data_IF_135083672476
#
_entry.id   IF_135083672476
#
_cell.length_a   1.000
_cell.length_b   1.000
_cell.length_c   1.000
_cell.angle_alpha   90.00
_cell.angle_beta   90.00
_cell.angle_gamma   90.00
#
_symmetry.space_group_name_H-M   'P 1'
#
loop_
_entity.id
_entity.type
_entity.pdbx_description
1 polymer ?
#
# COMPACT_ATOMS: atom_id res chain seq x y z
N UNK A 1 -15.59 0.53 26.41
CA UNK A 1 -14.39 0.55 25.32
C UNK A 1 -12.99 0.74 26.08
N UNK A 2 -12.39 -0.95 25.67
CA UNK A 2 -11.04 -0.40 26.06
C UNK A 2 -10.41 0.56 25.27
N UNK A 3 -9.91 1.50 26.28
CA UNK A 3 -8.97 2.73 25.77
C UNK A 3 -7.64 1.84 24.82
N UNK A 4 -7.30 2.75 23.87
CA UNK A 4 -5.99 2.11 22.97
C UNK A 4 -4.96 2.05 23.94
N UNK A 5 -4.50 0.60 23.92
CA UNK A 5 -3.66 -0.01 25.11
C UNK A 5 -2.13 1.29 25.07
N UNK A 6 -2.16 1.31 26.60
CA UNK A 6 -0.49 2.39 26.62
C UNK A 6 -0.28 3.11 25.52
N UNK A 7 0.41 1.97 25.44
CA UNK A 7 1.96 1.53 23.99
C UNK A 7 1.14 2.37 22.28
N UNK A 8 -0.10 2.16 22.43
CA UNK A 8 -0.53 2.84 21.13
C UNK A 8 -0.85 4.33 21.13
N UNK A 9 -1.22 4.24 22.37
CA UNK A 9 -0.86 6.21 22.46
C UNK A 9 -0.12 6.56 22.82
N UNK A 10 1.03 6.14 23.31
CA UNK A 10 1.87 6.25 23.32
C UNK A 10 2.67 6.33 21.87
N UNK A 11 2.70 5.70 21.18
CA UNK A 11 2.92 5.65 19.76
C UNK A 11 2.51 6.06 18.87
N UNK A 12 0.99 6.38 19.11
CA UNK A 12 0.35 7.72 18.53
C UNK A 12 0.75 9.51 18.41
N UNK A 13 1.34 9.41 19.68
CA UNK A 13 1.79 10.77 20.18
C UNK A 13 3.39 10.93 20.03
N UNK A 14 3.80 10.09 20.18
CA UNK A 14 5.67 10.42 19.34
C UNK A 14 5.07 10.43 18.28
N UNK A 15 4.50 9.38 17.14
CA UNK A 15 4.40 9.82 15.90
C UNK A 15 3.49 11.49 15.35
N UNK A 16 3.14 11.72 16.24
CA UNK A 16 2.12 13.49 15.82
C UNK A 16 3.90 14.28 16.31
N UNK A 17 4.23 14.08 16.80
CA UNK A 17 5.57 15.10 17.68
C UNK A 17 6.84 14.48 16.19
N UNK A 18 7.18 13.14 15.92
CA UNK A 18 7.77 13.52 15.13
C UNK A 18 7.52 14.00 13.40
N UNK A 19 6.46 13.37 13.12
CA UNK A 19 5.76 14.18 11.68
C UNK A 19 5.85 15.88 11.74
N UNK A 20 5.16 16.50 13.42
CA UNK A 20 5.47 17.99 13.28
C UNK A 20 7.12 18.82 13.23
N UNK A 21 8.36 17.52 13.42
CA UNK A 21 9.97 17.99 13.40
C UNK A 21 9.67 17.89 12.11
N UNK A 22 9.67 16.59 11.24
CA UNK A 22 9.85 16.67 9.97
C UNK A 22 9.08 17.79 8.59
N UNK A 23 7.96 17.96 9.10
CA UNK A 23 6.95 18.73 8.81
C UNK A 23 5.82 19.65 9.67
N UNK A 24 6.42 20.94 9.77
CA UNK A 24 5.62 21.69 11.27
C UNK A 24 4.21 21.63 10.94
N UNK A 25 3.55 21.74 9.61
CA UNK A 25 1.96 22.01 9.20
C UNK A 25 1.46 20.81 9.36
N UNK A 26 1.94 20.05 9.19
CA UNK A 26 1.29 18.68 9.24
C UNK A 26 1.17 17.69 10.23
N UNK A 27 0.79 18.25 11.16
CA UNK A 27 0.33 17.76 12.92
C UNK A 27 -0.74 17.01 12.41
N UNK A 28 -1.23 16.02 13.49
CA UNK A 28 -2.47 15.31 13.24
C UNK A 28 -3.33 16.12 14.49
N UNK A 29 -4.51 16.30 13.94
CA UNK A 29 -5.71 17.29 14.69
C UNK A 29 -6.11 15.75 15.68
N UNK A 30 -6.90 16.40 16.79
CA UNK A 30 -7.16 14.87 17.77
C UNK A 30 -7.71 14.25 17.21
N UNK A 31 -8.92 14.39 16.34
CA UNK A 31 -9.68 13.83 15.70
C UNK A 31 -8.79 12.38 15.17
N UNK A 32 -8.04 12.95 14.02
CA UNK A 32 -7.28 11.54 13.73
C UNK A 32 -6.21 10.98 14.14
N UNK A 33 -5.82 11.79 15.32
CA UNK A 33 -5.05 10.76 16.54
C UNK A 33 -5.81 9.42 17.27
N UNK A 34 -6.77 9.90 17.25
CA UNK A 34 -8.24 9.07 18.33
C UNK A 34 -9.05 7.86 16.87
N UNK A 35 -8.61 8.42 15.54
CA UNK A 35 -9.01 7.87 14.43
C UNK A 35 -7.62 6.05 14.41
N UNK A 36 -6.34 6.97 14.14
CA UNK A 36 -4.98 6.37 14.13
C UNK A 36 -4.78 5.19 15.01
N UNK A 37 -4.99 5.39 16.64
CA UNK A 37 -5.11 5.14 17.84
C UNK A 37 -6.16 3.66 17.29
N UNK A 38 -7.35 4.07 16.97
CA UNK A 38 -8.38 2.38 16.71
C UNK A 38 -8.01 2.39 15.75
N UNK A 39 -7.43 2.97 14.64
CA UNK A 39 -6.96 1.69 13.20
C UNK A 39 -6.35 1.05 14.26
N UNK A 40 -5.01 1.07 14.77
CA UNK A 40 -3.94 0.12 15.17
C UNK A 40 -4.36 -1.17 16.24
N UNK A 41 -5.29 -0.31 17.32
CA UNK A 41 -5.96 -1.10 17.60
C UNK A 41 -6.79 -2.51 17.59
N UNK A 42 -7.78 -1.65 16.23
CA UNK A 42 -8.62 -2.75 15.53
C UNK A 42 -7.29 -3.75 14.52
N UNK A 43 -6.09 -3.41 13.86
CA UNK A 43 -5.24 -4.26 13.45
C UNK A 43 -4.95 -5.04 14.15
N UNK A 44 -4.36 -4.81 15.79
CA UNK A 44 -3.81 -5.83 16.79
C UNK A 44 -4.97 -6.59 16.92
N UNK A 45 -6.16 -5.90 17.06
CA UNK A 45 -7.65 -7.66 17.75
C UNK A 45 -7.76 -8.37 16.51
N UNK A 46 -7.71 -7.91 15.31
CA UNK A 46 -8.13 -8.65 14.24
C UNK A 46 -7.55 -9.31 13.59
N UNK A 47 -6.02 -8.97 13.65
CA UNK A 47 -4.63 -9.29 12.31
C UNK A 47 -5.24 -8.89 11.09
N UNK A 48 -6.15 -7.72 10.71
CA UNK A 48 -6.20 -7.39 9.92
C UNK A 48 -6.91 -5.88 9.44
N UNK A 49 -6.12 -5.77 8.39
CA UNK A 49 -7.36 -3.96 8.21
C UNK A 49 -8.46 -4.30 7.37
N UNK A 50 -9.49 -4.01 8.36
CA UNK A 50 -11.16 -4.35 7.10
C UNK A 50 -11.70 -3.43 8.30
N UNK A 51 -12.55 -2.44 7.50
CA UNK A 51 -13.29 -1.69 8.48
C UNK A 51 -14.67 -2.27 9.07
N UNK A 52 -15.03 -3.31 8.24
CA UNK A 52 -16.82 -4.29 8.65
C UNK A 52 -16.12 -4.78 9.39
N UNK A 53 -14.64 -5.36 10.04
CA UNK A 53 -14.34 -6.41 11.75
C UNK A 53 -13.76 -5.45 12.28
N UNK A 54 -13.65 -4.31 12.01
CA UNK A 54 -13.36 -3.05 13.10
C UNK A 54 -15.21 -2.38 13.69
N UNK A 55 -15.87 -2.71 12.43
CA UNK A 55 -17.17 -1.60 13.11
C UNK A 55 -18.08 -3.13 13.62
N UNK A 56 -17.70 -4.09 13.71
CA UNK A 56 -18.80 -5.34 14.56
C UNK A 56 -17.48 -5.57 15.85
N UNK A 57 -15.96 -4.74 16.00
CA UNK A 57 -15.47 -5.39 17.19
C UNK A 57 -15.62 -4.30 18.11
N UNK A 58 -16.23 -2.62 17.62
CA UNK A 58 -16.44 -1.53 17.86
C UNK A 58 -18.21 -1.68 18.34
N UNK A 59 -18.66 -2.66 18.29
CA UNK A 59 -20.11 -3.12 18.33
C UNK A 59 -21.16 -2.06 17.69
N UNK A 60 -20.72 -1.30 16.51
CA UNK A 60 -21.47 -0.25 15.50
C UNK A 60 -20.55 0.95 15.51
N UNK A 61 -20.21 1.36 17.32
CA UNK A 61 -19.59 2.49 17.31
C UNK A 61 -18.78 3.28 16.16
N UNK A 62 -18.54 2.68 15.37
CA UNK A 62 -17.33 3.72 14.67
C UNK A 62 -17.99 2.63 13.33
N UNK A 63 -19.22 3.33 12.14
CA UNK A 63 -19.41 3.04 10.89
C UNK A 63 -18.38 2.73 9.84
N UNK A 64 -18.25 1.42 9.23
CA UNK A 64 -17.49 1.55 8.05
C UNK A 64 -17.45 2.71 7.09
N UNK A 65 -18.21 3.75 6.69
CA UNK A 65 -18.24 4.92 6.27
C UNK A 65 -17.48 5.78 7.07
N UNK A 66 -17.54 6.00 8.40
CA UNK A 66 -16.48 7.16 8.76
C UNK A 66 -15.10 6.76 8.88
N UNK A 67 -14.98 5.31 8.84
CA UNK A 67 -13.62 4.74 8.76
C UNK A 67 -13.47 4.77 8.05
N UNK A 68 -13.48 4.67 6.93
CA UNK A 68 -13.52 4.56 5.15
C UNK A 68 -13.20 6.39 5.44
N UNK A 69 -13.90 7.23 5.30
CA UNK A 69 -13.95 8.50 4.97
C UNK A 69 -12.66 9.17 5.45
N UNK A 70 -12.39 9.22 6.87
CA UNK A 70 -11.20 9.77 7.16
C UNK A 70 -9.70 9.11 6.59
N UNK A 71 -9.45 7.58 5.70
CA UNK A 71 -8.63 7.41 4.82
C UNK A 71 -8.77 8.18 3.57
N UNK A 72 -9.76 8.53 3.17
CA UNK A 72 -9.93 8.52 1.80
C UNK A 72 -9.86 10.51 1.79
N UNK A 73 -10.59 11.19 3.02
CA UNK A 73 -11.18 12.50 2.34
C UNK A 73 -10.04 13.44 3.53
N UNK A 74 -9.87 12.70 4.70
CA UNK A 74 -8.63 13.70 5.23
C UNK A 74 -7.65 14.09 4.91
N UNK A 75 -6.73 15.28 5.38
CA UNK A 75 -5.70 15.47 4.91
C UNK A 75 -4.98 15.31 5.77
N UNK A 76 -4.43 13.85 6.18
CA UNK A 76 -2.97 13.44 6.18
C UNK A 76 -2.10 13.65 5.43
N UNK A 77 -0.89 14.04 5.49
CA UNK A 77 0.49 13.90 5.33
C UNK A 77 1.04 12.81 5.43
N UNK A 78 0.32 11.43 4.33
CA UNK A 78 0.76 10.00 4.49
C UNK A 78 2.12 9.69 4.32
N UNK A 79 2.96 10.16 3.59
CA UNK A 79 3.95 10.36 2.87
C UNK A 79 4.79 10.36 4.30
N UNK A 80 4.31 11.84 4.73
CA UNK A 80 5.60 12.19 6.25
C UNK A 80 5.15 11.42 7.50
N UNK A 81 3.83 10.49 7.42
CA UNK A 81 3.45 9.46 8.35
C UNK A 81 4.52 8.51 8.75
N UNK A 82 4.89 7.86 7.03
CA UNK A 82 5.34 6.96 7.39
C UNK A 82 6.70 7.20 7.76
N UNK A 83 7.45 8.41 6.61
CA UNK A 83 8.57 8.89 7.24
C UNK A 83 8.97 8.70 8.89
N UNK A 84 7.70 9.42 9.47
CA UNK A 84 8.01 9.57 10.79
C UNK A 84 8.19 8.45 11.46
N UNK A 85 7.08 7.26 11.01
CA UNK A 85 7.45 6.31 11.39
C UNK A 85 8.17 4.91 11.54
N UNK A 86 9.14 5.54 10.48
CA UNK A 86 10.29 4.59 10.37
C UNK A 86 11.20 5.15 10.71
N UNK A 87 11.56 6.62 11.09
CA UNK A 87 12.41 7.01 11.85
C UNK A 87 12.49 7.03 13.27
N UNK A 88 10.92 6.65 13.73
CA UNK A 88 10.48 5.99 15.59
C UNK A 88 11.16 4.92 15.88
N UNK A 89 10.95 3.78 14.60
CA UNK A 89 11.11 2.73 14.53
C UNK A 89 13.01 2.63 14.53
N UNK A 90 13.45 3.16 13.86
CA UNK A 90 14.90 2.76 13.97
C UNK A 90 15.51 3.42 15.22
N UNK A 91 14.85 4.99 15.69
CA UNK A 91 15.44 5.25 16.79
C UNK A 91 15.50 4.40 18.30
N UNK A 92 14.58 3.67 18.29
CA UNK A 92 13.64 3.04 19.25
C UNK A 92 14.51 1.97 19.77
N UNK A 93 14.86 1.21 18.16
CA UNK A 93 15.66 0.23 18.33
C UNK A 93 17.00 0.23 18.16
N UNK A 94 17.52 1.59 17.97
CA UNK A 94 19.28 1.74 17.79
C UNK A 94 19.65 1.35 16.90
N UNK A 95 18.58 0.85 15.68
CA UNK A 95 18.80 0.35 14.53
C UNK A 95 20.17 1.72 13.47
N UNK A 96 21.22 1.63 13.33
CA UNK A 96 21.61 2.35 12.21
C UNK A 96 22.18 1.73 10.81
N UNK A 97 21.90 0.29 10.67
CA UNK A 97 22.54 -0.44 9.13
C UNK A 97 21.29 -1.55 8.94
N UNK A 98 21.24 -1.41 7.67
CA UNK A 98 20.29 -2.67 7.15
C UNK A 98 20.72 -2.45 5.46
N UNK A 99 20.08 -3.50 4.83
CA UNK A 99 20.12 -2.96 3.37
C UNK A 99 18.43 -3.47 2.96
N UNK A 100 18.78 -2.60 2.09
CA UNK A 100 17.40 -2.47 1.31
C UNK A 100 17.06 -3.31 0.19
N UNK A 101 16.05 -3.96 0.51
CA UNK A 101 15.19 -5.14 -0.37
C UNK A 101 13.89 -4.75 -1.10
N UNK A 102 13.79 -5.07 -2.31
CA UNK A 102 12.56 -4.82 -2.84
C UNK A 102 12.05 -6.23 -2.76
N UNK A 103 10.52 -5.99 -2.34
CA UNK A 103 9.13 -7.51 -2.74
C UNK A 103 8.59 -7.15 -2.72
N UNK A 104 7.33 -8.06 -3.68
CA UNK A 104 6.29 -7.85 -4.51
C UNK A 104 5.47 -8.88 -4.11
N UNK A 105 4.08 -7.90 -3.84
CA UNK A 105 3.09 -8.91 -2.82
C UNK A 105 1.72 -8.90 -4.37
N UNK A 106 1.40 -9.94 -4.80
CA UNK A 106 0.13 -9.95 -5.89
C UNK A 106 -1.07 -10.15 -4.71
N UNK A 107 -1.96 -9.21 -5.16
CA UNK A 107 -3.35 -9.38 -4.50
C UNK A 107 -4.39 -9.70 -5.66
N UNK A 108 -4.46 -10.91 -5.90
CA UNK A 108 -6.06 -11.06 -6.88
C UNK A 108 -7.13 -10.18 -6.55
N UNK A 109 -8.18 -9.54 -7.67
CA UNK A 109 -9.33 -9.35 -7.04
C UNK A 109 -10.34 -10.08 -8.66
N UNK A 110 -11.40 -9.43 -8.13
CA UNK A 110 -12.37 -9.73 -9.05
C UNK A 110 -12.65 -9.25 -10.54
N UNK A 111 -12.48 -10.11 -11.34
CA UNK A 111 -12.83 -9.56 -13.05
C UNK A 111 -13.31 -8.58 -13.29
N UNK A 112 -13.82 -7.96 -12.61
CA UNK A 112 -14.90 -6.96 -13.05
C UNK A 112 -14.53 -5.40 -12.05
N UNK A 113 -13.43 -5.96 -11.30
CA UNK A 113 -12.21 -4.46 -10.60
C UNK A 113 -11.90 -3.72 -11.79
N UNK A 114 -12.46 -2.43 -12.01
CA UNK A 114 -11.88 -1.30 -12.24
C UNK A 114 -10.88 0.24 -11.77
N UNK A 115 -11.76 0.48 -10.79
CA UNK A 115 -11.85 1.40 -9.65
C UNK A 115 -10.21 1.48 -8.65
N UNK A 116 -9.94 0.53 -8.91
CA UNK A 116 -8.41 0.40 -7.49
C UNK A 116 -7.21 0.41 -8.94
N UNK A 117 -6.09 1.55 -8.43
CA UNK A 117 -5.13 1.90 -9.06
C UNK A 117 -4.33 0.72 -9.39
N UNK A 118 -4.27 1.15 -10.51
CA UNK A 118 -2.93 0.52 -10.97
C UNK A 118 -3.37 -1.27 -11.14
N UNK A 119 -4.63 -1.63 -11.14
CA UNK A 119 -5.31 -3.20 -11.23
C UNK A 119 -5.07 -3.46 -13.06
N UNK A 120 -4.51 -4.55 -12.84
CA UNK A 120 -3.96 -5.31 -14.54
C UNK A 120 -4.27 -6.92 -14.55
N UNK A 121 -4.17 -7.30 -15.36
CA UNK A 121 -4.17 -8.66 -15.48
C UNK A 121 -2.96 -9.26 -14.99
N UNK A 122 -3.12 -10.60 -14.23
CA UNK A 122 -1.91 -10.69 -13.60
C UNK A 122 -2.26 -12.65 -13.92
N UNK A 123 -1.19 -13.20 -14.05
CA UNK A 123 -1.07 -14.68 -13.93
C UNK A 123 -1.10 -15.62 -12.36
N UNK A 124 -2.00 -16.14 -12.43
CA UNK A 124 -2.45 -16.98 -10.95
C UNK A 124 -1.76 -17.94 -11.22
N UNK A 125 -0.62 -17.72 -10.58
CA UNK A 125 0.32 -19.23 -10.55
C UNK A 125 -0.21 -20.44 -9.82
N UNK A 126 -1.34 -20.37 -9.24
CA UNK A 126 -1.97 -21.74 -9.14
C UNK A 126 -2.68 -22.34 -9.39
N UNK A 127 -3.17 -21.72 -10.57
CA UNK A 127 -4.44 -21.99 -11.30
C UNK A 127 -3.79 -22.03 -12.78
N UNK A 128 -2.74 -21.83 -13.07
CA UNK A 128 -2.02 -21.90 -14.34
C UNK A 128 -2.93 -20.25 -15.12
N UNK A 129 -4.15 -20.15 -14.94
CA UNK A 129 -4.82 -18.87 -15.72
C UNK A 129 -4.33 -17.77 -15.56
N UNK A 130 -5.27 -16.48 -15.50
CA UNK A 130 -5.48 -15.35 -15.31
C UNK A 130 -6.44 -14.61 -14.47
N UNK A 131 -5.76 -13.65 -13.46
CA UNK A 131 -7.27 -13.11 -12.97
C UNK A 131 -6.49 -12.02 -12.64
N UNK A 132 -7.64 -10.40 -13.04
CA UNK A 132 -7.48 -9.69 -12.34
C UNK A 132 -6.96 -9.24 -10.77
N UNK A 133 -5.99 -8.37 -11.01
CA UNK A 133 -5.03 -7.94 -9.38
C UNK A 133 -4.40 -6.84 -9.58
N UNK A 134 -3.58 -6.30 -8.69
CA UNK A 134 -3.13 -5.31 -8.11
C UNK A 134 -1.56 -5.43 -7.46
N UNK A 135 -0.33 -5.75 -8.08
CA UNK A 135 0.79 -5.83 -7.16
C UNK A 135 1.56 -4.39 -6.73
N UNK A 136 1.56 -4.82 -5.60
CA UNK A 136 2.69 -3.83 -4.36
C UNK A 136 4.14 -3.90 -4.27
N UNK A 137 4.45 -3.10 -4.51
CA UNK A 137 6.35 -3.47 -4.80
C UNK A 137 6.47 -2.62 -3.05
N UNK A 138 6.53 -3.38 -2.43
CA UNK A 138 7.48 -2.96 -1.36
C UNK A 138 8.78 -2.60 -1.21
N UNK A 139 9.63 -1.54 -0.81
CA UNK A 139 10.83 -1.09 -0.35
C UNK A 139 10.69 -1.51 0.94
N UNK A 140 11.43 -2.62 1.46
CA UNK A 140 12.27 -2.91 3.02
C UNK A 140 13.16 -2.84 3.41
N UNK A 141 13.13 -2.04 4.36
CA UNK A 141 14.24 -2.11 5.50
C UNK A 141 15.00 -3.97 5.99
N UNK A 142 15.45 -4.43 5.47
CA UNK A 142 16.00 -5.92 6.50
C UNK A 142 17.31 -5.65 7.30
N UNK A 143 17.20 -5.75 8.61
CA UNK A 143 18.20 -5.25 9.35
C UNK A 143 18.54 -6.77 10.61
N UNK A 144 19.18 -6.30 11.53
CA UNK A 144 19.50 -7.99 12.27
C UNK A 144 18.55 -8.30 13.32
N UNK A 145 17.55 -7.24 13.69
CA UNK A 145 16.10 -7.32 14.99
C UNK A 145 15.30 -6.83 14.09
N UNK A 146 14.93 -6.74 12.85
CA UNK A 146 13.63 -6.34 12.22
C UNK A 146 13.40 -6.10 10.74
N UNK A 147 12.39 -6.87 10.08
CA UNK A 147 12.35 -6.06 8.59
C UNK A 147 10.86 -5.39 8.57
N UNK A 148 11.14 -4.37 7.89
CA UNK A 148 9.65 -3.48 7.98
C UNK A 148 9.59 -2.66 6.54
N UNK A 149 8.54 -2.01 5.92
CA UNK A 149 8.76 -1.57 5.01
C UNK A 149 8.93 -0.06 5.20
N UNK A 150 10.08 0.48 3.87
CA UNK A 150 10.39 2.04 4.39
C UNK A 150 9.91 2.64 2.86
N UNK A 151 9.07 2.11 1.93
CA UNK A 151 8.74 2.78 0.76
C UNK A 151 7.33 1.55 -0.10
N UNK A 152 6.71 2.12 -0.86
CA UNK A 152 5.98 1.04 -1.75
C UNK A 152 5.53 1.66 -3.01
N UNK A 153 5.48 0.82 -4.00
CA UNK A 153 4.56 1.46 -5.25
C UNK A 153 3.74 0.21 -5.36
N UNK A 154 2.74 0.89 -6.66
CA UNK A 154 1.68 -0.20 -6.94
C UNK A 154 2.40 -0.18 -8.51
N UNK A 155 2.85 -1.55 -9.12
CA UNK A 155 3.68 -1.61 -9.99
C UNK A 155 2.41 -1.51 -11.35
N UNK A 156 2.22 -1.39 -12.52
CA UNK A 156 1.70 -0.82 -13.48
C UNK A 156 2.38 -2.04 -14.71
N UNK A 157 2.26 -2.25 -15.94
CA UNK A 157 2.54 -3.39 -16.80
C UNK A 157 2.61 -1.76 -17.71
N UNK A 158 4.10 -1.52 -18.25
CA UNK A 158 4.50 -0.62 -19.13
C UNK A 158 3.22 -0.40 -20.15
N UNK A 159 2.39 0.97 -20.18
CA UNK A 159 1.51 1.66 -21.21
C UNK A 159 1.94 0.91 -22.95
N UNK A 160 3.09 1.52 -23.13
CA UNK A 160 3.37 1.27 -24.77
C UNK A 160 4.17 -0.16 -24.90
N UNK A 161 4.04 -1.11 -24.13
CA UNK A 161 4.42 -2.31 -24.57
C UNK A 161 3.18 -3.48 -24.21
N UNK A 162 2.31 -2.25 -23.79
CA UNK A 162 0.95 -3.27 -23.45
C UNK A 162 -0.13 -2.90 -24.47
N UNK A 163 0.23 -2.02 -25.00
CA UNK A 163 -0.21 -1.18 -26.25
C UNK A 163 0.17 -1.83 -27.77
N UNK A 164 1.77 -1.88 -27.92
CA UNK A 164 2.10 -2.64 -28.94
C UNK A 164 1.74 -4.38 -29.00
N UNK A 165 1.97 -4.77 -27.69
CA UNK A 165 1.88 -6.40 -27.37
C UNK A 165 0.01 -6.87 -28.02
N UNK A 166 -1.00 -5.99 -27.57
CA UNK A 166 -2.66 -5.94 -28.42
C UNK A 166 -2.47 -6.12 -29.89
N UNK A 167 -1.93 -4.69 -30.33
CA UNK A 167 -1.65 -4.62 -31.89
C UNK A 167 -1.07 -6.01 -32.41
N UNK A 168 0.27 -6.08 -31.81
CA UNK A 168 0.99 -7.78 -32.82
C UNK A 168 -0.10 -8.72 -32.50
N UNK A 169 -0.66 -9.18 -31.86
CA UNK A 169 -1.35 -9.87 -31.41
C UNK A 169 -2.73 -10.16 -32.77
N UNK A 170 -3.40 -8.45 -32.55
CA UNK A 170 -4.28 -8.43 -33.60
C UNK A 170 -3.41 -8.61 -34.91
N UNK A 171 -2.43 -8.49 -35.40
CA UNK A 171 -1.76 -8.41 -36.80
C UNK A 171 -1.97 -9.58 -37.18
N UNK A 172 -0.93 -9.95 -35.89
CA UNK A 172 -0.75 -11.99 -36.01
C UNK A 172 -2.06 -12.40 -35.94
N UNK A 173 -3.14 -12.54 -35.84
CA UNK A 173 -4.53 -13.25 -36.08
C UNK A 173 -4.75 -12.80 -37.31
N UNK A 174 -5.11 -11.60 -37.75
CA UNK A 174 -4.76 -11.46 -39.49
C UNK A 174 -4.21 -12.01 -40.45
N UNK A 175 -2.89 -12.59 -40.05
CA UNK A 175 -1.42 -13.65 -41.09
C UNK A 175 -1.08 -12.65 -41.46
N UNK A 176 -0.67 -11.47 -40.73
CA UNK A 176 0.40 -10.01 -41.46
C UNK A 176 1.56 -10.48 -41.02
N UNK A 177 2.64 -10.82 -41.84
CA UNK A 177 3.80 -10.66 -41.50
C UNK A 177 5.15 -10.49 -40.84
N UNK A 178 5.85 -11.07 -39.74
CA UNK A 178 6.35 -10.03 -38.79
C UNK A 178 7.04 -9.09 -39.43
N UNK A 179 7.63 -8.73 -40.55
CA UNK A 179 8.29 -7.84 -40.65
C UNK A 179 7.45 -6.31 -40.93
N UNK A 180 6.03 -6.71 -41.27
CA UNK A 180 5.08 -5.73 -41.36
C UNK A 180 4.28 -5.19 -40.25
N UNK A 181 4.71 -5.94 -38.89
CA UNK A 181 4.02 -5.64 -37.75
C UNK A 181 4.99 -4.49 -36.94
N UNK A 182 4.35 -3.96 -36.17
CA UNK A 182 5.35 -2.44 -34.95
C UNK A 182 6.31 -3.31 -34.47
N UNK A 183 7.34 -2.65 -34.62
CA UNK A 183 8.78 -2.61 -33.94
C UNK A 183 8.07 -2.62 -32.30
N UNK A 184 8.97 -3.78 -31.54
CA UNK A 184 8.40 -3.72 -30.18
C UNK A 184 9.60 -2.43 -29.75
N UNK A 185 8.78 -1.65 -28.87
CA UNK A 185 9.09 -0.44 -27.79
C UNK A 185 10.39 -0.85 -27.32
N UNK A 186 11.25 0.18 -26.99
CA UNK A 186 12.56 -0.03 -26.29
C UNK A 186 12.01 0.07 -24.91
N UNK A 187 11.83 -0.40 -23.94
CA UNK A 187 11.32 -0.46 -22.53
C UNK A 187 12.45 0.20 -21.83
N UNK A 188 13.01 1.64 -21.21
CA UNK A 188 13.58 2.10 -20.14
C UNK A 188 13.28 1.40 -18.96
N UNK A 189 13.91 1.10 -17.82
CA UNK A 189 13.27 0.18 -16.76
C UNK A 189 13.57 1.85 -15.95
N UNK A 190 12.19 2.61 -15.76
CA UNK A 190 11.15 3.37 -14.86
C UNK A 190 11.11 2.76 -13.57
#
# INVERSE_FOLDING_TARGET
MYEPTHFIKTFVTDLDAALGKLKPNAKLTQLQRIWLGFCLTGMLLTHSVCWAKFERASLGKYKIGALSWMFREAKVAWDYLLLASVALVLERHGITEGVLVLDESDRARSKRTKRIHKVHKQKHKASGGYVNGQTVVLLLLVTQSVTFPVGFAFYMPDPLLTAWTKEDKRLKKAGVAKKNRPVMPLTFNS
#
